data_IF_003408139636
#
_entry.id   IF_003408139636
#
_cell.length_a   1.000
_cell.length_b   1.000
_cell.length_c   1.000
_cell.angle_alpha   90.00
_cell.angle_beta   90.00
_cell.angle_gamma   90.00
#
_symmetry.space_group_name_H-M   'P 1'
#
loop_
_entity.id
_entity.type
_entity.pdbx_description
1 polymer ?
#
# COMPACT_ATOMS: atom_id res chain seq x y z
N UNK A 1 -1.81 4.77 -37.62
CA UNK A 1 -2.58 4.76 -36.85
C UNK A 1 -2.15 5.68 -36.01
N UNK A 2 -2.68 7.32 -35.88
CA UNK A 2 -3.85 7.59 -35.62
C UNK A 2 -4.27 7.33 -34.19
N UNK A 3 -4.15 8.57 -33.25
CA UNK A 3 -4.67 7.94 -32.26
C UNK A 3 -4.25 8.85 -30.60
N UNK A 4 -3.32 9.96 -30.98
CA UNK A 4 -3.20 11.14 -29.84
C UNK A 4 -4.60 12.07 -30.46
N UNK A 5 -5.57 12.26 -30.13
CA UNK A 5 -6.61 14.01 -29.54
C UNK A 5 -7.44 13.17 -29.40
N UNK A 6 -8.11 13.21 -28.31
CA UNK A 6 -8.92 13.95 -27.47
C UNK A 6 -8.83 14.61 -26.34
N UNK A 7 -9.37 15.94 -26.67
CA UNK A 7 -8.78 17.34 -25.28
C UNK A 7 -7.62 18.30 -26.24
N UNK A 8 -8.96 19.57 -26.71
CA UNK A 8 -8.08 20.47 -26.93
C UNK A 8 -7.02 21.46 -25.58
N UNK A 9 -6.10 21.08 -25.34
CA UNK A 9 -5.28 21.68 -24.65
C UNK A 9 -3.99 22.02 -25.36
N UNK A 10 -3.15 23.35 -25.74
CA UNK A 10 -2.13 23.03 -26.24
C UNK A 10 -0.82 22.38 -25.19
N UNK A 11 -0.07 21.85 -26.07
CA UNK A 11 0.93 21.10 -25.17
C UNK A 11 1.86 21.88 -24.89
N UNK A 12 1.80 21.64 -23.22
CA UNK A 12 2.76 22.36 -22.02
C UNK A 12 4.01 20.85 -21.71
N UNK A 13 5.09 20.94 -21.95
CA UNK A 13 6.04 20.47 -21.72
C UNK A 13 5.68 20.65 -20.21
N UNK A 14 4.78 19.44 -19.80
CA UNK A 14 4.55 19.41 -18.25
C UNK A 14 5.80 18.94 -17.50
N UNK A 15 6.26 19.53 -16.63
CA UNK A 15 7.01 19.09 -15.38
C UNK A 15 7.14 17.28 -14.81
N UNK A 16 7.67 16.58 -15.62
CA UNK A 16 7.09 15.19 -14.77
C UNK A 16 6.86 14.42 -16.20
N UNK A 17 6.88 14.47 -17.47
CA UNK A 17 6.54 13.49 -18.56
C UNK A 17 7.72 13.33 -19.23
N UNK A 18 8.09 11.68 -18.88
CA UNK A 18 9.34 11.33 -19.65
C UNK A 18 9.60 11.33 -21.17
N UNK A 19 10.45 11.72 -21.97
CA UNK A 19 9.95 12.01 -23.69
C UNK A 19 10.09 10.34 -24.23
N UNK A 20 8.84 10.21 -24.99
CA UNK A 20 9.27 8.36 -25.58
C UNK A 20 10.13 9.11 -26.84
N UNK A 21 10.74 9.08 -26.67
CA UNK A 21 11.95 9.52 -28.17
C UNK A 21 13.02 8.12 -28.47
N UNK A 22 13.37 7.33 -27.67
CA UNK A 22 13.99 5.90 -27.37
C UNK A 22 13.35 4.89 -26.56
N UNK A 23 14.06 3.92 -26.62
CA UNK A 23 14.19 2.83 -25.39
C UNK A 23 14.46 3.22 -24.06
N UNK A 24 14.76 4.14 -23.84
CA UNK A 24 14.89 4.57 -22.41
C UNK A 24 13.96 4.76 -22.17
N UNK A 25 13.41 5.96 -22.34
CA UNK A 25 12.18 6.19 -21.89
C UNK A 25 10.92 5.31 -21.94
N UNK A 26 10.80 4.42 -22.93
CA UNK A 26 10.02 3.31 -22.86
C UNK A 26 10.42 2.34 -21.55
N UNK A 27 11.35 2.16 -21.13
CA UNK A 27 11.59 1.05 -20.34
C UNK A 27 11.07 2.25 -19.05
N UNK A 28 11.42 3.41 -18.76
CA UNK A 28 11.13 4.51 -17.78
C UNK A 28 9.65 4.71 -17.90
N UNK A 29 8.70 4.75 -18.69
CA UNK A 29 7.36 4.93 -18.45
C UNK A 29 6.86 3.33 -17.77
N UNK A 30 7.14 2.24 -18.89
CA UNK A 30 7.16 0.88 -18.90
C UNK A 30 7.09 0.44 -17.63
N UNK A 31 8.49 0.61 -16.71
CA UNK A 31 8.82 0.21 -15.18
C UNK A 31 8.37 1.21 -14.09
N UNK A 32 7.91 2.55 -14.64
CA UNK A 32 6.62 3.46 -13.61
C UNK A 32 5.13 2.65 -13.81
N UNK A 33 4.86 2.57 -14.66
CA UNK A 33 3.13 1.96 -14.75
C UNK A 33 3.39 0.52 -13.84
N UNK A 34 4.11 -0.26 -14.21
CA UNK A 34 4.70 -1.54 -13.55
C UNK A 34 4.79 -1.29 -12.12
N UNK A 35 5.73 -0.09 -11.53
CA UNK A 35 5.55 -0.11 -9.95
C UNK A 35 4.41 0.61 -9.49
N UNK A 36 3.76 1.65 -9.90
CA UNK A 36 2.59 2.19 -9.62
C UNK A 36 1.40 1.33 -9.22
N UNK A 37 1.34 0.18 -10.62
CA UNK A 37 -0.10 -0.65 -10.33
C UNK A 37 0.43 -1.64 -9.37
N UNK A 38 1.14 -2.14 -9.13
CA UNK A 38 1.77 -3.29 -7.94
C UNK A 38 2.64 -2.91 -6.87
N UNK A 39 4.02 -2.80 -6.74
CA UNK A 39 4.28 -2.62 -5.23
C UNK A 39 4.12 -1.38 -4.63
N UNK A 40 4.15 -0.44 -5.39
CA UNK A 40 3.60 0.69 -5.02
C UNK A 40 1.67 0.86 -4.48
N UNK A 41 1.29 0.75 -4.89
CA UNK A 41 -0.40 -0.21 -4.28
C UNK A 41 -0.19 -0.57 -3.33
N UNK A 42 0.11 -2.07 -3.39
CA UNK A 42 0.36 -2.99 -2.15
C UNK A 42 1.24 -2.41 -0.93
N UNK A 43 2.21 -1.43 -1.35
CA UNK A 43 2.19 -1.14 -0.27
C UNK A 43 1.75 0.24 0.96
N UNK A 44 0.80 0.60 0.06
CA UNK A 44 -0.45 1.42 0.70
C UNK A 44 -0.91 1.02 0.83
N UNK A 45 -1.92 0.17 0.65
CA UNK A 45 -2.97 -0.79 0.45
C UNK A 45 -3.35 -2.07 1.57
N UNK A 46 -2.53 -2.95 1.68
CA UNK A 46 -2.89 -4.24 2.42
C UNK A 46 -2.18 -4.05 3.61
N UNK A 47 -1.10 -2.83 4.00
CA UNK A 47 -1.47 -2.44 5.51
C UNK A 47 -2.41 -1.74 6.18
N UNK A 48 -3.37 -1.77 5.62
CA UNK A 48 -4.74 -0.70 5.89
C UNK A 48 -5.48 -1.67 7.49
N UNK A 49 -5.58 -2.96 7.26
CA UNK A 49 -6.66 -3.20 8.10
C UNK A 49 -5.28 -3.35 9.40
N UNK A 50 -4.29 -3.88 9.31
CA UNK A 50 -3.24 -4.34 10.36
C UNK A 50 -2.71 -3.05 11.20
N UNK A 51 -2.72 -2.43 10.31
CA UNK A 51 -1.88 -0.38 11.11
C UNK A 51 -3.73 0.45 11.30
N UNK A 52 -4.89 0.04 10.52
CA UNK A 52 -5.93 1.20 10.89
C UNK A 52 -7.22 0.27 11.40
N UNK A 53 -7.13 -0.87 11.60
CA UNK A 53 -8.08 -1.69 12.17
C UNK A 53 -7.93 -1.34 13.78
N UNK A 54 -6.80 -0.89 14.49
CA UNK A 54 -6.73 -0.37 15.67
C UNK A 54 -7.10 1.01 15.70
N UNK A 55 -8.55 1.31 15.36
CA UNK A 55 -9.01 2.73 15.20
C UNK A 55 -8.22 3.77 16.29
N UNK A 56 -8.08 4.06 17.30
CA UNK A 56 -7.03 5.20 17.84
C UNK A 56 -5.55 4.57 17.78
N UNK A 57 -5.27 3.63 16.74
CA UNK A 57 -3.88 4.19 16.46
C UNK A 57 -3.87 4.45 14.58
N UNK A 58 -4.92 4.69 14.07
CA UNK A 58 -5.09 5.67 12.68
C UNK A 58 -6.70 6.26 12.70
N UNK A 59 -7.32 7.07 13.71
CA UNK A 59 -8.42 7.52 13.42
C UNK A 59 -8.53 8.26 11.92
N UNK A 60 -9.44 8.51 12.17
CA UNK A 60 -10.32 8.55 10.26
C UNK A 60 -10.50 10.00 10.58
N UNK A 61 -11.06 10.28 11.60
CA UNK A 61 -11.49 11.84 11.79
C UNK A 61 -11.15 12.44 13.66
N UNK A 62 -11.23 13.97 13.66
CA UNK A 62 -11.45 14.26 14.32
C UNK A 62 -12.96 14.69 14.61
N UNK A 63 -13.36 14.91 15.91
CA UNK A 63 -15.18 15.58 16.13
C UNK A 63 -14.77 16.89 16.83
N UNK A 64 -13.68 17.03 17.63
CA UNK A 64 -13.95 18.25 18.31
C UNK A 64 -12.53 19.29 18.30
N UNK A 65 -12.38 20.53 18.13
CA UNK A 65 -10.95 21.26 18.50
C UNK A 65 -10.66 20.48 20.00
N UNK A 66 -9.35 20.64 19.85
CA UNK A 66 -8.21 20.96 21.05
C UNK A 66 -8.97 21.77 21.76
N UNK A 67 -9.46 21.80 23.08
CA UNK A 67 -10.10 22.48 24.13
C UNK A 67 -8.49 23.46 24.67
N UNK A 68 -9.47 25.29 25.04
CA UNK A 68 -8.53 25.94 25.55
C UNK A 68 -7.97 25.77 26.87
N UNK A 69 -6.96 26.01 27.15
CA UNK A 69 -6.18 26.07 28.32
C UNK A 69 -7.16 26.66 29.21
N UNK A 70 -7.28 26.27 30.22
CA UNK A 70 -8.05 26.29 31.79
C UNK A 70 -9.48 26.89 31.28
N UNK A 71 -10.33 26.29 30.30
CA UNK A 71 -11.44 26.64 29.93
C UNK A 71 -12.35 26.03 30.85
N UNK A 72 -13.28 26.27 32.02
CA UNK A 72 -13.93 25.53 33.13
C UNK A 72 -15.45 25.21 32.59
N UNK A 73 -15.50 25.98 31.51
CA UNK A 73 -17.00 25.53 30.75
C UNK A 73 -16.40 24.30 29.84
N UNK A 74 -15.60 24.03 29.43
CA UNK A 74 -15.34 22.46 28.52
C UNK A 74 -15.27 21.66 29.54
N UNK A 75 -15.87 20.79 29.80
CA UNK A 75 -15.81 19.41 30.23
C UNK A 75 -14.48 18.51 29.51
N UNK A 76 -14.26 18.68 28.19
CA UNK A 76 -12.75 18.46 27.52
C UNK A 76 -11.71 18.70 27.71
N UNK A 77 -11.54 20.08 28.43
CA UNK A 77 -10.26 21.02 29.01
C UNK A 77 -9.82 19.83 30.18
N UNK A 78 -10.78 19.54 31.03
CA UNK A 78 -10.54 18.43 32.56
C UNK A 78 -10.19 17.60 32.12
N UNK A 79 -11.11 16.75 31.25
CA UNK A 79 -10.50 15.64 30.54
C UNK A 79 -8.92 14.89 30.62
N UNK A 80 -8.52 15.85 29.30
CA UNK A 80 -7.27 15.99 29.28
C UNK A 80 -6.17 15.70 30.18
N UNK A 81 -6.42 16.24 31.85
CA UNK A 81 -5.75 16.25 32.74
C UNK A 81 -6.33 14.79 33.31
N UNK A 82 -7.40 14.77 33.74
CA UNK A 82 -8.36 13.43 34.86
C UNK A 82 -8.31 12.13 34.01
N UNK A 83 -8.93 11.87 32.72
CA UNK A 83 -8.89 11.24 32.07
C UNK A 83 -8.90 11.32 30.52
N UNK A 84 -7.43 11.31 29.86
CA UNK A 84 -7.05 11.53 28.98
C UNK A 84 -7.85 10.15 27.42
N UNK A 85 -8.24 9.48 28.43
CA UNK A 85 -8.41 8.46 27.39
C UNK A 85 -9.98 8.11 27.07
N UNK A 86 -10.63 8.93 27.98
CA UNK A 86 -11.95 9.40 27.66
C UNK A 86 -11.84 10.40 26.82
N UNK A 87 -11.08 11.82 26.93
CA UNK A 87 -10.71 12.24 25.88
C UNK A 87 -10.64 12.29 24.46
N UNK A 88 -9.46 11.00 24.21
CA UNK A 88 -8.95 10.53 23.03
C UNK A 88 -10.45 10.06 22.50
N UNK A 89 -11.40 9.26 23.02
CA UNK A 89 -12.43 8.66 22.50
C UNK A 89 -13.74 9.87 21.73
N UNK A 90 -13.34 10.66 22.50
CA UNK A 90 -14.39 11.72 22.45
C UNK A 90 -14.09 12.22 21.17
N UNK A 91 -12.75 12.84 20.88
CA UNK A 91 -11.79 13.24 19.99
C UNK A 91 -12.29 12.56 18.79
N UNK A 92 -11.74 11.39 18.32
CA UNK A 92 -11.79 10.99 17.52
C UNK A 92 -13.36 9.94 16.91
N UNK A 93 -13.45 9.22 15.85
CA UNK A 93 -14.51 8.66 15.67
C UNK A 93 -15.48 8.07 16.53
N UNK A 94 -16.58 8.08 16.41
CA UNK A 94 -18.06 7.14 17.45
C UNK A 94 -17.30 5.63 16.98
N UNK A 95 -17.87 4.83 17.96
CA UNK A 95 -17.85 3.33 18.29
C UNK A 95 -18.54 3.12 17.11
N UNK A 96 -19.68 3.72 16.15
CA UNK A 96 -20.61 2.86 15.12
C UNK A 96 -19.68 3.43 13.85
N UNK A 97 -19.30 4.52 13.70
CA UNK A 97 -18.65 5.00 12.43
C UNK A 97 -16.60 4.04 12.49
N UNK A 98 -16.26 3.73 13.40
CA UNK A 98 -15.23 3.02 13.50
C UNK A 98 -15.21 1.64 13.67
N UNK A 99 -16.54 0.98 13.47
CA UNK A 99 -16.77 -0.58 13.08
C UNK A 99 -17.06 -0.38 11.86
N UNK A 100 -17.85 0.41 11.20
CA UNK A 100 -18.01 0.35 9.46
C UNK A 100 -16.48 0.83 8.81
N UNK A 101 -15.95 1.32 9.53
CA UNK A 101 -14.62 1.62 8.94
C UNK A 101 -13.45 0.28 8.79
N UNK A 102 -13.42 -0.18 10.15
CA UNK A 102 -12.78 -1.63 10.26
C UNK A 102 -12.79 -1.96 9.17
N UNK A 103 -14.49 -2.83 9.12
CA UNK A 103 -15.08 -3.41 8.02
C UNK A 103 -15.13 -3.11 6.65
N UNK A 104 -14.40 -1.76 5.93
CA UNK A 104 -13.91 -1.42 4.87
C UNK A 104 -12.55 -1.35 4.84
N UNK A 105 -12.09 -1.36 5.98
CA UNK A 105 -10.24 -1.65 5.63
C UNK A 105 -10.05 -3.31 5.81
N UNK A 106 -11.27 -3.79 6.30
CA UNK A 106 -11.11 -5.45 6.43
C UNK A 106 -10.98 -5.95 4.89
N UNK A 107 -11.90 -5.85 4.08
CA UNK A 107 -12.20 -6.04 2.61
C UNK A 107 -11.39 -5.68 1.78
N UNK A 108 -10.51 -4.15 2.31
CA UNK A 108 -9.90 -3.81 1.27
C UNK A 108 -8.33 -3.87 1.58
N UNK A 109 -8.19 -4.89 2.82
CA UNK A 109 -6.85 -5.60 2.83
C UNK A 109 -6.98 -7.38 2.50
N UNK A 110 -8.28 -7.41 2.45
CA UNK A 110 -7.82 -9.56 1.81
C UNK A 110 -7.70 -9.58 0.74
N UNK A 111 -6.76 -10.40 -0.22
CA UNK A 111 -6.40 -10.65 -1.20
C UNK A 111 -7.14 -12.05 -1.17
N UNK A 112 -7.71 -11.81 -2.80
CA UNK A 112 -8.64 -12.44 -3.35
C UNK A 112 -7.68 -14.29 -3.56
N UNK A 113 -8.28 -15.51 -3.68
CA UNK A 113 -8.15 -16.71 -4.09
C UNK A 113 -7.30 -17.12 -5.09
N UNK A 114 -7.83 -16.26 -6.26
CA UNK A 114 -7.90 -16.33 -7.48
C UNK A 114 -6.30 -15.09 -8.28
N UNK A 115 -5.79 -14.52 -7.27
CA UNK A 115 -5.06 -13.40 -7.74
C UNK A 115 -3.75 -13.63 -8.31
N UNK A 116 -3.49 -12.35 -9.31
CA UNK A 116 -1.93 -13.06 -10.34
C UNK A 116 -0.76 -11.97 -9.46
N UNK A 117 0.04 -12.52 -8.46
CA UNK A 117 1.05 -11.95 -8.15
C UNK A 117 2.05 -11.37 -9.16
N UNK A 118 2.79 -10.67 -8.87
CA UNK A 118 3.98 -9.95 -9.43
C UNK A 118 5.00 -11.29 -9.95
N UNK A 119 5.13 -11.35 -11.15
CA UNK A 119 6.09 -12.12 -11.71
C UNK A 119 5.76 -13.99 -11.58
N UNK A 120 4.28 -13.23 -11.73
CA UNK A 120 3.01 -14.62 -12.07
C UNK A 120 2.52 -14.30 -12.85
N UNK A 121 1.77 -15.57 -13.93
CA UNK A 121 0.91 -15.49 -15.07
C UNK A 121 0.41 -16.59 -15.14
N UNK A 122 -1.17 -16.72 -15.04
CA UNK A 122 -1.87 -17.83 -15.28
C UNK A 122 -1.94 -17.97 -16.93
N UNK A 123 -2.46 -17.03 -17.35
CA UNK A 123 -2.40 -17.03 -19.07
C UNK A 123 -1.07 -15.70 -19.41
N UNK A 124 -0.25 -16.81 -20.49
CA UNK A 124 0.74 -15.79 -21.05
C UNK A 124 0.32 -16.15 -22.93
N UNK A 125 0.40 -14.36 -23.38
CA UNK A 125 -0.05 -14.23 -24.67
C UNK A 125 1.38 -14.23 -25.45
N UNK A 126 2.25 -14.90 -25.16
CA UNK A 126 3.81 -15.45 -25.39
C UNK A 126 3.39 -16.69 -26.22
N UNK A 127 3.92 -16.83 -27.30
CA UNK A 127 4.28 -18.22 -28.35
C UNK A 127 5.53 -18.93 -27.20
N UNK A 128 5.36 -20.62 -27.27
CA UNK A 128 6.27 -21.02 -27.17
C UNK A 128 8.16 -20.48 -27.66
N UNK A 129 7.60 -19.82 -28.85
CA UNK A 129 8.72 -19.24 -29.86
C UNK A 129 9.39 -18.08 -29.40
N UNK A 130 8.98 -17.75 -28.31
CA UNK A 130 9.15 -16.42 -27.48
C UNK A 130 10.64 -16.45 -26.71
N UNK A 131 11.14 -17.40 -26.43
CA UNK A 131 12.08 -18.34 -25.81
C UNK A 131 13.12 -16.72 -24.71
N UNK A 132 13.77 -16.05 -25.43
CA UNK A 132 14.25 -14.73 -25.08
C UNK A 132 12.92 -13.73 -23.95
N UNK A 133 11.86 -13.45 -24.16
CA UNK A 133 10.93 -13.07 -23.35
C UNK A 133 10.69 -14.47 -22.10
N UNK A 134 10.22 -15.83 -22.67
CA UNK A 134 10.13 -16.54 -21.52
C UNK A 134 11.17 -16.51 -20.53
N UNK A 135 12.42 -17.28 -20.83
CA UNK A 135 13.21 -16.39 -19.51
C UNK A 135 13.74 -15.48 -19.26
N UNK A 136 13.11 -14.19 -20.14
CA UNK A 136 13.78 -12.55 -18.71
C UNK A 136 12.52 -13.07 -17.66
N UNK A 137 10.69 -13.61 -18.12
CA UNK A 137 10.09 -13.13 -17.21
C UNK A 137 10.20 -14.26 -16.04
N UNK A 138 10.54 -15.73 -16.73
CA UNK A 138 11.37 -16.63 -15.46
C UNK A 138 12.46 -16.04 -14.67
N UNK A 139 13.31 -15.03 -15.58
CA UNK A 139 14.68 -14.47 -14.56
C UNK A 139 14.30 -13.31 -13.40
N UNK A 140 13.15 -12.80 -13.80
CA UNK A 140 12.15 -11.68 -13.04
C UNK A 140 11.73 -12.30 -12.01
N UNK A 141 11.06 -13.41 -12.08
CA UNK A 141 10.45 -14.20 -10.77
C UNK A 141 11.56 -15.17 -9.86
N UNK A 142 12.73 -15.60 -10.59
CA UNK A 142 13.71 -15.92 -9.59
C UNK A 142 14.48 -14.53 -8.90
N UNK A 143 14.31 -13.38 -9.21
CA UNK A 143 14.78 -12.04 -8.77
C UNK A 143 13.79 -11.89 -7.68
N UNK A 144 12.78 -12.14 -7.73
CA UNK A 144 11.56 -11.55 -6.72
C UNK A 144 12.02 -12.67 -5.44
N UNK A 145 12.14 -13.63 -5.62
CA UNK A 145 12.67 -14.97 -4.65
C UNK A 145 13.73 -14.51 -3.76
N UNK A 146 14.48 -13.98 -4.72
CA UNK A 146 15.92 -13.53 -4.38
C UNK A 146 15.13 -12.15 -3.07
N UNK A 147 14.61 -11.32 -3.85
CA UNK A 147 14.54 -10.34 -2.93
C UNK A 147 13.35 -10.44 -1.73
N UNK A 148 12.78 -11.58 -1.70
CA UNK A 148 11.82 -11.81 -0.88
C UNK A 148 12.50 -12.49 0.21
N UNK A 149 13.98 -13.21 -0.21
CA UNK A 149 14.71 -13.58 1.13
C UNK A 149 15.17 -12.24 1.65
N UNK A 150 16.03 -11.78 0.89
CA UNK A 150 16.37 -9.93 1.44
C UNK A 150 15.77 -9.56 2.31
N UNK A 151 14.32 -9.74 1.81
CA UNK A 151 13.40 -9.10 3.06
C UNK A 151 13.34 -9.60 4.47
N UNK A 152 13.11 -10.67 4.16
CA UNK A 152 12.58 -12.08 5.01
C UNK A 152 14.04 -11.57 6.40
N UNK A 153 15.51 -11.55 6.05
CA UNK A 153 16.63 -11.66 6.45
C UNK A 153 16.55 -10.12 7.44
N UNK A 154 16.57 -9.48 6.95
CA UNK A 154 16.45 -7.79 7.42
C UNK A 154 15.41 -7.95 8.53
N UNK A 155 14.49 -8.33 8.24
CA UNK A 155 13.08 -8.27 9.81
C UNK A 155 13.65 -9.33 10.82
N UNK A 156 14.94 -9.83 10.41
CA UNK A 156 15.11 -10.78 11.79
C UNK A 156 16.14 -9.97 12.03
N UNK A 157 17.27 -9.23 11.27
CA UNK A 157 18.38 -7.90 11.91
C UNK A 157 17.86 -7.52 13.20
N UNK A 158 18.42 -7.52 14.49
CA UNK A 158 17.99 -6.88 15.69
C UNK A 158 18.34 -5.64 14.98
N UNK A 159 19.36 -4.81 14.75
CA UNK A 159 19.65 -3.61 13.94
C UNK A 159 19.10 -2.90 13.49
N UNK A 160 18.36 -3.87 12.43
CA UNK A 160 17.22 -2.66 12.07
C UNK A 160 15.82 -3.01 12.68
N UNK A 161 15.84 -1.64 14.08
CA UNK A 161 14.64 -1.92 14.48
C UNK A 161 13.40 -1.53 13.95
N UNK A 162 13.29 -0.58 13.22
CA UNK A 162 12.61 0.29 12.57
C UNK A 162 11.81 -0.92 11.29
N UNK A 163 12.06 -1.78 11.02
CA UNK A 163 11.53 -3.40 10.10
C UNK A 163 10.52 -3.65 11.45
N UNK A 164 10.49 -3.68 13.00
CA UNK A 164 9.48 -4.44 13.79
C UNK A 164 9.06 -3.35 14.52
N UNK A 165 9.46 -2.16 15.13
CA UNK A 165 9.19 -1.19 15.95
C UNK A 165 8.48 -2.29 17.43
N UNK A 166 8.19 -1.18 18.25
CA UNK A 166 8.11 -1.76 19.62
C UNK A 166 6.65 -2.65 19.58
N UNK A 167 5.88 -2.66 18.25
CA UNK A 167 4.91 -3.49 18.27
C UNK A 167 5.18 -4.69 17.57
N UNK A 168 6.27 -4.92 17.37
CA UNK A 168 6.76 -6.30 17.12
C UNK A 168 6.88 -6.95 15.45
N UNK A 169 6.05 -6.34 14.47
CA UNK A 169 5.54 -6.74 13.54
C UNK A 169 6.28 -6.42 12.37
N UNK A 170 6.85 -7.28 11.99
CA UNK A 170 7.87 -7.85 10.59
C UNK A 170 6.86 -6.76 9.57
N UNK A 171 7.89 -6.05 8.83
CA UNK A 171 7.50 -5.27 7.68
C UNK A 171 7.54 -6.51 6.40
N UNK A 172 6.55 -6.63 6.08
CA UNK A 172 5.96 -7.99 5.26
C UNK A 172 5.38 -7.03 3.65
N UNK A 173 5.15 -5.74 3.67
CA UNK A 173 3.74 -5.77 2.40
C UNK A 173 4.51 -5.59 1.34
N UNK A 174 5.85 -5.69 1.17
CA UNK A 174 6.74 -6.16 -0.10
C UNK A 174 7.29 -7.37 -0.39
N UNK A 175 6.98 -7.88 0.51
CA UNK A 175 7.08 -9.70 -0.30
C UNK A 175 5.98 -10.03 -0.53
N UNK A 176 6.84 -10.37 -2.24
CA UNK A 176 6.06 -10.65 -3.29
C UNK A 176 4.94 -11.79 -3.45
N UNK A 177 5.49 -13.03 -2.34
CA UNK A 177 4.83 -14.51 -2.09
C UNK A 177 3.44 -14.27 -1.09
N UNK A 178 2.53 -14.84 -1.54
CA UNK A 178 1.11 -15.08 -0.74
C UNK A 178 0.26 -16.17 -0.74
N UNK A 179 -0.42 -16.27 0.06
CA UNK A 179 -1.68 -17.44 0.42
C UNK A 179 -2.76 -16.40 1.13
N UNK A 180 -4.10 -16.66 0.14
CA UNK A 180 -4.90 -16.33 0.61
C UNK A 180 -5.41 -15.40 2.23
N UNK A 181 -6.21 -14.37 1.91
CA UNK A 181 -6.96 -13.68 2.91
C UNK A 181 -6.13 -12.26 3.26
N UNK A 182 -6.10 -11.93 4.48
CA UNK A 182 -5.77 -10.76 5.11
C UNK A 182 -3.79 -10.87 5.67
N UNK A 183 -3.23 -10.73 5.21
CA UNK A 183 -1.43 -11.12 5.56
C UNK A 183 -0.48 -10.22 5.31
N UNK A 184 -0.58 -8.81 5.13
CA UNK A 184 0.08 -7.88 5.09
C UNK A 184 1.23 -8.31 4.02
N UNK A 185 1.50 -9.23 3.06
CA UNK A 185 2.54 -9.18 2.07
C UNK A 185 1.42 -9.98 0.99
N UNK A 186 2.33 -9.85 -0.31
CA UNK A 186 1.34 -9.91 -1.38
C UNK A 186 1.63 -9.09 -2.13
N UNK A 187 1.82 -9.07 -3.41
CA UNK A 187 1.93 -8.03 -4.71
C UNK A 187 1.65 -8.62 -5.55
N UNK A 188 0.56 -7.82 -5.99
CA UNK A 188 -0.36 -7.91 -7.18
C UNK A 188 0.11 -7.75 -8.33
N UNK A 189 -0.31 -8.35 -9.69
CA UNK A 189 0.62 -7.41 -10.98
C UNK A 189 -0.54 -6.15 -10.96
N UNK A 190 -1.51 -5.68 -10.15
CA UNK A 190 -2.15 -4.39 -10.43
C UNK A 190 -2.76 -3.68 -9.22
N UNK A 191 -3.96 -3.11 -9.83
CA UNK A 191 -4.60 -2.45 -8.82
C UNK A 191 -5.89 -3.05 -8.47
N UNK A 192 -5.61 -4.36 -7.87
CA UNK A 192 -6.93 -5.29 -6.96
C UNK A 192 -6.70 -5.68 -5.76
N UNK A 193 -7.96 -5.74 -5.45
CA UNK A 193 -8.29 -6.28 -4.04
C UNK A 193 -9.62 -6.96 -3.68
#
# INVERSE_FOLDING_TARGET
MVGKNQGSRPRRQKMGWSDLDGTDGLVEVLTTLIWIASTHHAAVNFGQYAFAGYMPNKPSMSRKLIPEENDTHNEDATLISSDPVTYLMRLVSKQSQAVELMALLEILSSQASDEEYLGQRTSTPFSSSDFNLLQAFEKFGQRLKEVEAEILERNKDPRLFHRRGSVTVDYTLLVPSFDAGITGRGIPNGISI
#
